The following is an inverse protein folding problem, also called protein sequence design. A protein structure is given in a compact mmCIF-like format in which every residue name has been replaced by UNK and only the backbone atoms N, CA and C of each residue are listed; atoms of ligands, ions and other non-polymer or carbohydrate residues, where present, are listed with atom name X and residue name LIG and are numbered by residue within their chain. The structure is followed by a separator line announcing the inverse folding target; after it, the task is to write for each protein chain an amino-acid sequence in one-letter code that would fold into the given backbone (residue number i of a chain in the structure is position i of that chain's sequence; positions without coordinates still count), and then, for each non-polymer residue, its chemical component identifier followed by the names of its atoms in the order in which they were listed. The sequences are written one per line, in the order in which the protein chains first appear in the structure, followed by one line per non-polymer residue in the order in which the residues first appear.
data_IF_643555853697
#
_entry.id   IF_643555853697
#
_cell.length_a   1.000
_cell.length_b   1.000
_cell.length_c   1.000
_cell.angle_alpha   90.00
_cell.angle_beta   90.00
_cell.angle_gamma   90.00
#
_symmetry.space_group_name_H-M   'P 1'
#
loop_
_entity.id
_entity.type
_entity.pdbx_description
1 polymer ?
#
# COMPACT_ATOMS: atom_id res chain seq x y z
N UNK A 1 -16.55 20.15 8.79
CA UNK A 1 -15.60 20.55 7.78
C UNK A 1 -15.98 19.47 6.65
N UNK A 2 -15.33 18.52 6.69
CA UNK A 2 -15.66 17.71 5.70
C UNK A 2 -17.20 17.66 4.54
N UNK A 3 -18.12 17.62 5.76
CA UNK A 3 -19.30 17.91 5.10
C UNK A 3 -19.58 19.28 4.23
N UNK A 4 -18.81 20.47 4.39
CA UNK A 4 -18.69 21.47 3.98
C UNK A 4 -17.49 21.53 2.15
N UNK A 5 -16.82 20.76 2.77
CA UNK A 5 -15.69 20.63 1.63
C UNK A 5 -16.67 20.15 0.46
N UNK A 6 -17.13 18.70 1.05
CA UNK A 6 -18.63 17.59 -0.46
C UNK A 6 -19.39 18.45 -0.26
N UNK A 7 -19.89 19.53 -0.10
CA UNK A 7 -20.95 20.31 -0.30
C UNK A 7 -20.16 21.08 -1.23
N UNK A 8 -19.07 21.92 -1.20
CA UNK A 8 -18.79 23.01 -2.34
C UNK A 8 -18.12 22.24 -3.36
N UNK A 9 -17.60 20.85 -2.84
CA UNK A 9 -17.13 19.77 -4.21
C UNK A 9 -18.52 19.47 -5.41
N UNK A 10 -19.58 19.62 -4.54
CA UNK A 10 -20.38 18.83 -5.25
C UNK A 10 -21.18 20.23 -6.49
N UNK A 11 -21.08 21.39 -5.07
CA UNK A 11 -21.61 22.71 -6.45
C UNK A 11 -20.79 23.12 -7.66
N UNK A 12 -19.61 22.89 -7.35
CA UNK A 12 -18.61 23.11 -8.65
C UNK A 12 -18.24 22.33 -9.37
N UNK A 13 -18.05 20.38 -9.12
CA UNK A 13 -17.84 19.90 -10.19
C UNK A 13 -18.12 19.70 -11.13
N UNK A 14 -17.50 19.66 -12.17
CA UNK A 14 -17.85 18.98 -13.65
C UNK A 14 -18.45 17.85 -13.98
N UNK A 15 -18.70 16.85 -12.95
CA UNK A 15 -18.75 15.57 -13.17
C UNK A 15 -19.75 15.14 -11.80
N UNK A 16 -20.88 16.09 -11.46
CA UNK A 16 -21.58 15.89 -10.26
C UNK A 16 -21.89 14.55 -10.06
N UNK A 17 -22.62 13.57 -10.96
CA UNK A 17 -22.79 12.52 -10.26
C UNK A 17 -21.40 11.71 -9.79
N UNK A 18 -20.38 11.91 -9.78
CA UNK A 18 -19.20 10.90 -9.83
C UNK A 18 -18.87 11.60 -8.51
N UNK A 19 -18.82 13.18 -8.45
CA UNK A 19 -18.32 13.63 -6.83
C UNK A 19 -19.19 13.07 -6.25
N UNK A 20 -20.82 13.43 -6.17
CA UNK A 20 -21.53 12.11 -5.45
C UNK A 20 -21.23 10.94 -5.69
N UNK A 21 -20.95 10.07 -5.74
CA UNK A 21 -20.41 8.80 -5.39
C UNK A 21 -19.12 8.68 -4.50
N UNK A 22 -17.97 9.33 -4.96
CA UNK A 22 -16.94 9.51 -4.03
C UNK A 22 -17.20 9.95 -2.34
N UNK A 23 -18.08 11.13 -2.92
CA UNK A 23 -18.27 11.92 -1.69
C UNK A 23 -19.59 10.71 -0.25
N UNK A 24 -20.50 10.21 -1.57
CA UNK A 24 -20.76 9.30 -0.38
C UNK A 24 -19.72 7.91 0.02
N UNK A 25 -18.86 7.49 -0.83
CA UNK A 25 -17.82 6.44 -0.38
C UNK A 25 -17.06 7.38 0.73
N UNK A 26 -17.04 8.62 0.95
CA UNK A 26 -15.69 8.59 1.67
C UNK A 26 -16.93 9.25 3.13
N UNK A 27 -18.38 9.49 2.73
CA UNK A 27 -18.96 9.21 4.38
C UNK A 27 -18.70 7.81 4.87
N UNK A 28 -19.98 6.82 3.94
CA UNK A 28 -19.86 5.31 4.07
C UNK A 28 -18.27 4.77 4.96
N UNK A 29 -17.34 5.45 4.34
CA UNK A 29 -15.76 5.21 5.54
C UNK A 29 -15.69 5.26 6.67
N UNK A 30 -16.40 7.01 6.74
CA UNK A 30 -16.12 7.61 8.43
C UNK A 30 -17.36 6.78 9.13
N UNK A 31 -18.25 6.43 8.78
CA UNK A 31 -19.57 5.60 9.35
C UNK A 31 -18.82 4.38 9.84
N UNK A 32 -18.11 3.44 8.71
CA UNK A 32 -17.36 2.41 8.75
C UNK A 32 -16.67 1.89 10.30
N UNK A 33 -15.73 3.61 10.44
CA UNK A 33 -14.85 3.91 11.27
C UNK A 33 -15.63 4.09 12.67
N UNK A 34 -16.34 4.93 12.39
CA UNK A 34 -17.32 5.13 13.78
C UNK A 34 -17.77 3.97 14.38
N UNK A 35 -18.38 3.03 13.38
CA UNK A 35 -19.15 1.86 13.94
C UNK A 35 -18.17 0.63 13.98
N UNK A 36 -16.87 0.60 13.68
CA UNK A 36 -16.10 -0.36 13.76
C UNK A 36 -15.31 0.40 15.18
N UNK A 37 -15.40 1.39 15.86
CA UNK A 37 -14.77 1.96 17.08
C UNK A 37 -15.96 1.70 18.23
N UNK A 38 -17.42 1.92 18.03
CA UNK A 38 -18.39 1.61 19.25
C UNK A 38 -18.65 0.23 18.98
N UNK A 39 -18.68 -0.89 18.26
CA UNK A 39 -18.66 -2.43 18.13
C UNK A 39 -17.32 -2.36 18.96
N UNK A 40 -16.32 -2.31 18.47
CA UNK A 40 -15.18 -2.76 19.34
C UNK A 40 -14.81 -2.58 20.95
N UNK A 41 -15.71 -1.08 21.16
CA UNK A 41 -16.21 -0.61 22.85
C UNK A 41 -17.49 -1.68 23.45
N UNK A 42 -18.10 -1.94 22.69
CA UNK A 42 -19.38 -2.88 23.17
C UNK A 42 -18.77 -3.83 23.17
N UNK A 43 -17.75 -4.91 22.97
CA UNK A 43 -17.04 -5.71 22.61
C UNK A 43 -16.57 -6.50 24.31
N UNK A 44 -17.12 -7.39 25.04
CA UNK A 44 -16.63 -8.06 26.32
C UNK A 44 -14.99 -8.79 26.63
N UNK A 45 -14.41 -8.31 27.29
CA UNK A 45 -12.75 -8.61 27.09
C UNK A 45 -12.61 -9.77 26.61
N UNK A 46 -13.21 -11.03 26.63
CA UNK A 46 -12.90 -12.11 26.16
C UNK A 46 -13.25 -11.72 24.49
N UNK A 47 -14.51 -11.10 24.21
CA UNK A 47 -14.54 -11.11 22.49
C UNK A 47 -13.67 -10.23 21.97
N UNK A 48 -12.55 -9.40 22.55
CA UNK A 48 -12.40 -8.66 22.24
C UNK A 48 -10.59 -9.19 21.82
N UNK A 49 -10.14 -10.50 22.74
CA UNK A 49 -9.40 -11.50 22.71
C UNK A 49 -9.77 -12.64 21.84
N UNK A 50 -10.54 -12.57 21.24
CA UNK A 50 -11.44 -13.65 20.21
C UNK A 50 -11.17 -13.22 19.05
N UNK A 51 -11.33 -11.79 19.06
CA UNK A 51 -10.96 -10.77 18.02
C UNK A 51 -9.48 -10.54 17.39
N UNK A 52 -8.57 -10.67 18.47
CA UNK A 52 -7.41 -10.34 18.38
C UNK A 52 -6.58 -12.04 17.81
N UNK A 53 -7.05 -12.97 18.18
CA UNK A 53 -7.01 -14.28 17.98
C UNK A 53 -7.93 -14.68 16.34
N UNK A 54 -8.69 -14.46 15.94
CA UNK A 54 -9.05 -13.95 14.62
C UNK A 54 -8.26 -13.56 13.46
N UNK A 55 -7.58 -12.20 14.20
CA UNK A 55 -6.80 -11.51 13.77
C UNK A 55 -5.34 -12.16 13.20
N UNK A 56 -4.77 -12.86 14.14
CA UNK A 56 -3.74 -13.61 13.89
C UNK A 56 -4.06 -14.84 13.35
N UNK A 57 -4.72 -15.47 13.16
CA UNK A 57 -5.52 -16.52 12.22
C UNK A 57 -5.69 -16.35 10.58
N UNK A 58 -6.49 -14.67 10.50
CA UNK A 58 -5.95 -14.27 9.50
C UNK A 58 -5.17 -14.15 8.39
N UNK A 59 -3.72 -13.78 9.62
CA UNK A 59 -1.93 -13.71 8.90
C UNK A 59 -2.10 -14.88 8.34
N UNK A 60 -1.93 -15.88 8.79
CA UNK A 60 -1.81 -17.37 8.47
C UNK A 60 -2.52 -17.53 7.37
N UNK A 61 -4.13 -17.46 7.29
CA UNK A 61 -4.58 -17.99 5.95
C UNK A 61 -4.22 -17.12 5.03
N UNK A 62 -4.30 -16.14 5.15
CA UNK A 62 -3.59 -14.82 4.17
C UNK A 62 -2.18 -15.29 3.84
N UNK A 63 -1.61 -15.54 4.43
CA UNK A 63 -0.04 -16.16 3.90
C UNK A 63 -0.67 -17.27 3.19
N UNK A 64 -1.11 -18.47 3.71
CA UNK A 64 -1.33 -19.62 2.72
C UNK A 64 -2.13 -19.26 1.35
N UNK A 65 -2.90 -18.88 1.45
CA UNK A 65 -3.77 -18.52 0.32
C UNK A 65 -2.68 -17.80 -0.90
N UNK A 66 -1.91 -16.77 0.08
CA UNK A 66 -1.04 -15.76 -1.15
C UNK A 66 -0.02 -17.01 -1.51
N UNK A 67 0.76 -17.91 -1.09
CA UNK A 67 1.71 -19.00 -1.69
C UNK A 67 0.76 -19.88 -2.73
N UNK A 68 -0.45 -20.13 -1.95
CA UNK A 68 -1.59 -20.95 -3.62
C UNK A 68 -1.70 -20.17 -4.64
N UNK A 69 -2.06 -18.93 -4.49
CA UNK A 69 -2.03 -18.39 -5.74
C UNK A 69 -0.79 -17.86 -6.35
N UNK A 70 0.45 -17.60 -5.63
CA UNK A 70 1.27 -18.12 -6.37
C UNK A 70 1.67 -19.10 -7.23
N UNK A 71 1.47 -20.07 -6.78
CA UNK A 71 1.26 -21.41 -7.31
C UNK A 71 0.43 -21.79 -8.89
N UNK A 72 -0.74 -21.44 -8.14
CA UNK A 72 -1.73 -21.43 -9.27
C UNK A 72 -1.67 -20.24 -10.63
N UNK A 73 -0.92 -19.08 -10.26
CA UNK A 73 -0.67 -18.48 -11.20
C UNK A 73 0.34 -18.98 -12.25
N UNK A 74 0.97 -19.84 -12.03
CA UNK A 74 1.72 -20.88 -13.10
C UNK A 74 0.98 -21.59 -14.01
N UNK A 75 -0.27 -22.32 -12.96
CA UNK A 75 -1.00 -22.78 -14.06
C UNK A 75 -1.70 -22.02 -15.44
N UNK A 76 -2.68 -21.05 -14.28
CA UNK A 76 -3.69 -20.24 -14.97
C UNK A 76 -3.24 -19.02 -14.48
N UNK A 77 -2.74 -17.64 -14.66
CA UNK A 77 -2.31 -16.35 -14.26
C UNK A 77 -3.55 -15.69 -13.92
N UNK A 78 -4.63 -15.90 -14.39
CA UNK A 78 -6.05 -15.30 -14.44
C UNK A 78 -6.91 -15.96 -13.47
N UNK A 79 -6.50 -17.27 -12.83
CA UNK A 79 -7.30 -17.89 -11.89
C UNK A 79 -7.23 -17.50 -10.72
N UNK A 80 -8.33 -17.67 -9.70
CA UNK A 80 -8.12 -17.51 -8.18
C UNK A 80 -7.54 -16.09 -7.98
N UNK A 81 -8.60 -15.33 -7.49
CA UNK A 81 -8.85 -14.01 -6.45
C UNK A 81 -8.13 -12.87 -7.85
N UNK A 82 -8.35 -12.75 -8.84
CA UNK A 82 -7.64 -11.75 -9.64
C UNK A 82 -8.44 -10.70 -10.14
N UNK A 83 -8.50 -9.73 -9.27
CA UNK A 83 -9.22 -8.51 -10.31
C UNK A 83 -8.83 -7.83 -10.97
N UNK A 84 -7.27 -8.28 -11.31
CA UNK A 84 -6.90 -7.18 -12.55
C UNK A 84 -5.83 -7.84 -13.35
N UNK A 85 -5.99 -8.10 -14.18
CA UNK A 85 -4.96 -8.59 -15.32
C UNK A 85 -3.63 -8.45 -15.59
N UNK A 86 -3.36 -7.15 -15.54
CA UNK A 86 -2.45 -6.76 -15.60
C UNK A 86 -1.49 -7.35 -14.21
N UNK A 87 -2.13 -7.45 -13.16
CA UNK A 87 -0.89 -7.19 -11.72
C UNK A 87 -0.51 -8.71 -12.02
N UNK A 88 -0.90 -9.78 -12.32
CA UNK A 88 0.67 -11.32 -12.48
C UNK A 88 0.91 -11.44 -14.34
N UNK A 89 0.81 -9.89 -14.76
CA UNK A 89 1.92 -9.99 -16.05
C UNK A 89 2.88 -9.27 -15.30
N UNK A 90 4.52 -10.39 -15.46
CA UNK A 90 5.44 -10.23 -14.89
C UNK A 90 6.25 -8.88 -15.40
N UNK A 91 5.51 -7.74 -15.18
CA UNK A 91 6.48 -6.51 -14.72
C UNK A 91 7.83 -6.20 -14.48
N UNK A 92 7.86 -7.38 -13.52
CA UNK A 92 9.34 -7.72 -12.76
C UNK A 92 10.05 -8.79 -13.09
N UNK A 93 10.02 -9.61 -14.41
CA UNK A 93 10.02 -11.19 -14.36
C UNK A 93 9.55 -11.83 -13.14
N UNK A 94 8.92 -11.53 -12.23
CA UNK A 94 7.75 -12.65 -11.67
C UNK A 94 6.03 -12.31 -10.75
N UNK A 95 5.43 -12.86 -10.12
CA UNK A 95 3.92 -12.87 -10.40
C UNK A 95 4.23 -11.76 -9.33
N UNK A 96 3.28 -11.02 -9.12
CA UNK A 96 3.10 -10.76 -7.82
C UNK A 96 1.42 -10.37 -7.05
N UNK A 97 1.59 -10.92 -6.03
CA UNK A 97 0.23 -11.28 -5.31
C UNK A 97 -0.52 -10.52 -4.77
N UNK A 98 -1.91 -10.92 -5.34
CA UNK A 98 -2.95 -9.78 -4.80
C UNK A 98 -4.14 -10.38 -3.77
N UNK A 99 -4.41 -11.68 -4.06
CA UNK A 99 -5.51 -12.19 -3.84
C UNK A 99 -6.70 -11.56 -4.04
N UNK A 100 -7.37 -11.21 -3.26
CA UNK A 100 -8.97 -10.88 -3.69
C UNK A 100 -8.65 -8.80 -3.62
N UNK A 101 -7.18 -8.20 -3.44
CA UNK A 101 -7.27 -6.76 -3.59
C UNK A 101 -7.18 -6.80 -5.04
N UNK A 102 -7.31 -5.39 -5.54
CA UNK A 102 -7.54 -4.83 -6.85
C UNK A 102 -6.09 -4.65 -6.64
N UNK A 103 -5.44 -4.78 -6.06
CA UNK A 103 -3.17 -4.30 -6.12
C UNK A 103 -2.78 -4.86 -4.99
N UNK A 104 -2.01 -5.37 -5.67
CA UNK A 104 -0.39 -6.07 -4.71
C UNK A 104 -0.90 -5.45 -3.29
N UNK A 105 -0.58 -3.68 -3.67
CA UNK A 105 -0.58 -3.11 -2.25
C UNK A 105 -1.53 -2.73 -1.33
N UNK A 106 -2.51 -3.22 -2.03
CA UNK A 106 -4.12 -3.44 -0.71
C UNK A 106 -3.76 -4.53 0.25
N UNK A 107 -3.68 -5.62 -0.79
CA UNK A 107 -3.14 -7.00 -0.35
C UNK A 107 -1.86 -6.97 1.14
N UNK A 108 -1.04 -5.62 0.48
CA UNK A 108 0.01 -5.94 1.48
C UNK A 108 -0.59 -5.10 2.85
N UNK A 109 -1.41 -3.26 2.77
CA UNK A 109 -2.01 -2.94 3.91
C UNK A 109 -2.69 -3.59 5.02
N UNK A 110 -3.58 -4.24 3.77
CA UNK A 110 -5.02 -5.44 4.82
C UNK A 110 -4.14 -6.20 5.32
N UNK A 111 -2.79 -6.82 5.44
CA UNK A 111 -1.83 -7.46 6.17
C UNK A 111 -1.20 -7.18 7.63
N UNK A 112 -1.05 -5.79 7.25
CA UNK A 112 -0.36 -5.05 8.62
C UNK A 112 -1.02 -5.27 10.33
N UNK A 113 -2.38 -5.23 9.48
CA UNK A 113 -3.06 -5.56 11.08
C UNK A 113 -2.48 -6.59 12.12
N UNK A 114 -2.62 -7.50 11.27
CA UNK A 114 -2.36 -9.03 11.57
C UNK A 114 -0.81 -9.43 11.95
N UNK A 115 0.27 -8.96 11.29
CA UNK A 115 1.63 -8.46 11.21
C UNK A 115 1.90 -7.75 12.64
N UNK A 116 1.11 -6.61 13.05
CA UNK A 116 1.39 -6.02 14.14
C UNK A 116 0.82 -6.83 15.78
N UNK A 117 -0.39 -7.17 15.21
CA UNK A 117 -0.72 -7.91 16.44
C UNK A 117 0.07 -9.27 16.87
N UNK A 118 0.18 -9.88 15.92
CA UNK A 118 1.24 -10.96 16.41
C UNK A 118 2.73 -10.64 17.01
N UNK A 119 2.99 -9.12 16.39
CA UNK A 119 4.59 -8.40 17.21
C UNK A 119 4.23 -8.36 18.79
N UNK A 120 2.79 -7.65 19.41
CA UNK A 120 2.04 -7.29 20.19
C UNK A 120 1.64 -8.20 20.92
N UNK A 121 1.12 -9.65 20.85
CA UNK A 121 0.69 -10.30 21.59
C UNK A 121 1.41 -11.57 21.95
N UNK A 122 0.99 -10.98 23.44
CA UNK A 122 2.34 -12.24 23.96
C UNK A 122 1.58 -13.86 24.69
N UNK A 123 -0.38 -13.66 24.77
CA UNK A 123 -0.40 -14.64 25.07
C UNK A 123 -0.74 -16.17 24.75
N UNK A 124 -0.22 -15.95 23.19
CA UNK A 124 -0.35 -16.95 22.19
C UNK A 124 0.91 -17.08 21.57
N UNK A 125 1.89 -17.11 21.60
CA UNK A 125 3.71 -16.64 21.36
C UNK A 125 3.50 -17.51 20.25
N UNK A 126 3.23 -18.63 19.68
CA UNK A 126 3.29 -19.24 19.01
C UNK A 126 2.43 -19.92 17.65
N UNK A 127 1.09 -19.30 17.87
CA UNK A 127 0.38 -18.71 16.60
C UNK A 127 0.66 -17.02 16.74
N UNK A 128 1.09 -16.51 17.52
CA UNK A 128 1.64 -14.66 17.39
C UNK A 128 2.67 -14.96 16.50
N UNK A 129 3.58 -16.31 16.12
CA UNK A 129 4.96 -16.83 15.28
C UNK A 129 4.87 -16.83 14.07
N UNK A 130 3.59 -17.45 14.21
CA UNK A 130 3.65 -18.19 12.91
C UNK A 130 2.64 -16.96 11.71
N UNK A 131 1.63 -16.22 12.69
CA UNK A 131 0.81 -15.01 12.08
C UNK A 131 1.76 -14.17 11.43
N UNK A 132 2.56 -13.76 12.54
CA UNK A 132 3.96 -12.62 12.30
C UNK A 132 4.82 -13.74 10.79
N UNK A 133 5.19 -14.47 10.58
CA UNK A 133 6.17 -15.15 9.65
C UNK A 133 5.02 -15.44 8.48
N UNK A 134 3.57 -16.32 8.64
CA UNK A 134 2.91 -15.88 7.32
C UNK A 134 2.77 -14.44 6.84
N UNK A 135 2.25 -13.57 7.31
CA UNK A 135 1.98 -12.12 7.20
C UNK A 135 3.51 -11.63 6.34
N UNK A 136 4.67 -12.15 7.10
CA UNK A 136 5.74 -11.53 6.28
C UNK A 136 5.93 -11.52 5.37
N UNK A 137 5.72 -13.76 4.90
CA UNK A 137 5.49 -13.74 3.37
C UNK A 137 4.89 -13.28 2.80
N UNK A 138 3.63 -13.43 2.94
CA UNK A 138 2.51 -12.85 1.74
C UNK A 138 2.99 -11.42 1.62
N UNK A 139 3.24 -10.71 2.36
CA UNK A 139 4.17 -9.18 2.16
C UNK A 139 4.93 -9.44 1.07
N UNK A 140 5.66 -10.00 1.32
CA UNK A 140 7.00 -9.71 0.81
C UNK A 140 6.51 -10.60 -0.74
N UNK A 141 5.98 -11.43 -1.15
CA UNK A 141 4.83 -12.07 -2.35
C UNK A 141 4.25 -10.91 -2.79
N UNK A 142 4.10 -9.88 -2.35
CA UNK A 142 2.94 -8.94 -2.78
C UNK A 142 4.08 -8.18 -3.19
N UNK A 143 5.14 -7.82 -3.22
CA UNK A 143 6.62 -7.16 -3.66
C UNK A 143 6.20 -5.22 -3.46
N UNK A 144 5.52 -5.12 -2.70
CA UNK A 144 4.91 -3.21 -2.54
C UNK A 144 6.27 -3.19 -1.58
N UNK A 145 7.01 -2.22 -1.78
CA UNK A 145 7.79 -1.20 -1.44
C UNK A 145 7.30 -0.19 -0.20
N UNK A 146 5.54 0.37 -0.51
CA UNK A 146 5.14 1.20 0.18
C UNK A 146 4.97 0.30 1.70
N UNK A 147 4.78 -0.83 2.16
CA UNK A 147 4.67 -1.88 3.05
C UNK A 147 6.16 -2.66 3.94
N UNK A 148 7.00 -2.35 2.74
CA UNK A 148 8.44 -2.37 3.47
C UNK A 148 8.69 -1.53 4.09
N UNK A 149 8.74 -0.04 3.32
CA UNK A 149 9.20 0.92 3.96
C UNK A 149 8.25 1.20 5.13
N UNK A 150 6.86 1.02 5.13
CA UNK A 150 6.12 1.34 6.47
C UNK A 150 6.27 0.15 7.72
N UNK A 151 6.31 -0.82 7.31
CA UNK A 151 6.99 -1.68 8.17
C UNK A 151 8.29 -1.18 9.09
N UNK A 152 9.42 -0.85 8.45
CA UNK A 152 10.51 -0.67 8.70
C UNK A 152 10.05 1.02 9.54
N UNK A 153 9.83 1.79 9.01
CA UNK A 153 9.21 3.30 9.57
C UNK A 153 8.53 3.27 10.40
N UNK A 154 7.73 2.09 11.08
CA UNK A 154 6.65 1.73 11.89
C UNK A 154 7.68 1.45 13.39
N UNK A 155 8.72 0.67 12.94
CA UNK A 155 9.46 -0.11 13.73
C UNK A 155 10.45 1.29 14.39
N UNK A 156 10.89 1.72 13.20
CA UNK A 156 12.06 2.98 13.55
C UNK A 156 11.34 4.60 14.94
N UNK A 157 10.11 4.56 14.49
CA UNK A 157 9.33 5.19 15.41
C UNK A 157 9.57 4.30 16.44
N UNK A 158 9.04 3.30 16.62
CA UNK A 158 8.61 2.76 17.91
C UNK A 158 10.01 2.69 18.94
N UNK A 159 11.00 2.28 18.29
CA UNK A 159 12.38 2.03 19.15
C UNK A 159 12.92 3.61 19.30
N UNK A 160 12.35 4.79 18.40
CA UNK A 160 12.50 6.13 19.15
C UNK A 160 11.33 6.62 20.01
N UNK A 161 10.21 6.14 20.10
CA UNK A 161 9.60 6.50 21.57
C UNK A 161 9.80 5.82 22.64
N UNK A 162 9.96 4.79 22.23
CA UNK A 162 10.65 3.57 23.62
C UNK A 162 12.15 4.24 24.12
N UNK A 163 12.79 4.85 23.46
CA UNK A 163 13.93 5.29 24.08
C UNK A 163 13.86 6.22 24.36
N UNK A 164 13.13 7.21 24.43
CA UNK A 164 12.66 9.02 24.82
C UNK A 164 12.07 8.12 26.60
N UNK A 165 11.14 7.54 26.83
CA UNK A 165 10.40 6.88 27.43
C UNK A 165 11.68 6.06 28.26
N UNK A 166 12.41 5.25 28.18
CA UNK A 166 13.63 4.93 28.81
C UNK A 166 14.23 5.92 29.36
N UNK A 167 14.64 7.22 28.38
CA UNK A 167 15.37 8.42 29.14
C UNK A 167 15.17 9.21 29.70
N UNK A 168 13.37 9.08 29.74
CA UNK A 168 12.66 9.76 31.22
C UNK A 168 12.17 9.03 32.30
N UNK A 169 12.09 7.37 32.15
CA UNK A 169 12.13 6.88 33.30
C UNK A 169 13.28 5.72 34.28
N UNK A 170 14.51 6.26 33.69
CA UNK A 170 15.92 5.84 34.28
C UNK A 170 16.36 6.19 35.48
N UNK A 171 15.17 7.26 36.16
CA UNK A 171 15.19 7.29 37.44
C UNK A 171 14.46 5.62 37.76
N UNK A 172 13.84 4.68 37.87
CA UNK A 172 13.73 3.78 38.14
C UNK A 172 13.89 2.55 37.30
N UNK A 173 15.30 1.97 38.32
CA UNK A 173 15.34 0.44 38.24
C UNK A 173 16.14 -0.06 36.78
N UNK A 174 16.84 -0.64 36.59
CA UNK A 174 17.65 -1.14 35.75
C UNK A 174 17.42 -3.08 35.30
N UNK A 175 16.54 -3.49 36.27
CA UNK A 175 16.28 -4.65 36.03
C UNK A 175 15.98 -5.69 35.05
N UNK A 176 14.56 -4.75 34.72
CA UNK A 176 13.51 -5.11 33.44
C UNK A 176 14.20 -5.39 32.02
N UNK A 177 15.04 -4.78 31.84
CA UNK A 177 16.07 -4.80 30.56
C UNK A 177 16.22 -6.15 29.49
N UNK A 178 16.70 -7.39 30.01
CA UNK A 178 17.10 -8.11 29.22
C UNK A 178 16.06 -9.31 28.37
N UNK A 179 14.59 -9.68 29.13
CA UNK A 179 13.83 -10.46 28.60
C UNK A 179 13.01 -9.58 27.22
N UNK A 180 13.14 -8.16 27.15
CA UNK A 180 12.67 -7.72 26.49
C UNK A 180 13.29 -7.49 25.16
N UNK A 181 14.80 -7.61 25.02
CA UNK A 181 15.57 -7.60 24.37
C UNK A 181 15.73 -8.68 23.30
N UNK A 182 15.36 -9.66 24.21
CA UNK A 182 15.67 -11.11 23.59
C UNK A 182 14.55 -11.22 22.94
N UNK A 183 13.13 -11.03 23.15
CA UNK A 183 11.90 -10.89 22.31
C UNK A 183 11.75 -10.31 21.01
N UNK A 184 12.77 -8.82 21.00
CA UNK A 184 12.80 -8.19 19.91
C UNK A 184 13.70 -8.75 19.21
N UNK A 185 14.48 -9.42 19.50
CA UNK A 185 15.61 -10.19 17.97
C UNK A 185 14.69 -11.25 17.55
N UNK A 186 13.98 -11.94 18.27
CA UNK A 186 13.35 -12.96 18.02
C UNK A 186 11.75 -12.98 16.52
N UNK A 187 11.50 -11.67 17.26
CA UNK A 187 10.52 -10.89 16.46
C UNK A 187 11.20 -10.61 15.59
N UNK A 188 12.28 -9.84 15.45
CA UNK A 188 12.69 -9.26 13.90
C UNK A 188 13.19 -10.32 13.44
N UNK A 189 13.72 -11.51 13.90
CA UNK A 189 14.38 -12.95 13.48
C UNK A 189 13.02 -13.87 12.60
N UNK A 190 11.89 -13.56 13.31
CA UNK A 190 10.72 -14.57 12.61
C UNK A 190 10.23 -13.25 11.15
N UNK A 191 10.18 -12.24 11.53
CA UNK A 191 10.00 -10.96 10.26
C UNK A 191 11.13 -11.60 9.43
N UNK A 192 12.16 -11.17 9.31
CA UNK A 192 13.16 -11.13 8.85
C UNK A 192 13.37 -13.01 7.63
N UNK A 193 12.71 -13.79 8.76
CA UNK A 193 12.81 -15.29 7.97
C UNK A 193 11.54 -15.28 6.77
N UNK A 194 10.50 -15.20 7.80
CA UNK A 194 9.25 -14.33 6.82
C UNK A 194 9.85 -13.83 5.09
N UNK A 195 10.17 -12.71 5.46
CA UNK A 195 10.76 -11.89 4.15
C UNK A 195 11.78 -12.28 2.86
N UNK A 196 13.39 -13.45 4.14
CA UNK A 196 13.26 -14.04 3.04
C UNK A 196 12.91 -15.05 2.38
N UNK A 197 12.25 -16.14 3.26
CA UNK A 197 11.35 -17.17 2.62
C UNK A 197 10.28 -16.82 1.36
N UNK A 198 9.44 -15.21 1.58
CA UNK A 198 8.73 -14.82 0.58
C UNK A 198 9.55 -14.27 -0.78
N UNK A 199 10.78 -13.46 -0.65
CA UNK A 199 11.46 -13.05 -1.68
C UNK A 199 12.16 -14.62 -2.15
N UNK A 200 12.49 -15.33 -1.57
CA UNK A 200 13.25 -16.61 -2.51
C UNK A 200 12.20 -17.24 -3.29
N UNK A 201 10.36 -17.74 -2.40
CA UNK A 201 9.24 -18.15 -3.61
C UNK A 201 9.71 -17.11 -4.97
N UNK A 202 9.54 -15.82 -4.90
CA UNK A 202 9.60 -14.64 -5.88
C UNK A 202 10.54 -15.58 -6.50
N UNK A 203 11.64 -15.47 -6.45
CA UNK A 203 12.59 -16.24 -7.03
C UNK A 203 12.84 -17.19 -7.98
N UNK A 204 12.37 -18.27 -7.31
CA UNK A 204 12.14 -19.66 -7.61
C UNK A 204 10.86 -19.59 -8.74
N UNK A 205 10.10 -18.42 -8.45
CA UNK A 205 8.63 -18.53 -9.26
C UNK A 205 9.08 -17.99 -10.26
N UNK A 206 9.79 -17.32 -10.96
CA UNK A 206 10.45 -16.58 -11.77
C UNK A 206 11.36 -17.29 -13.13
N UNK A 207 12.24 -18.17 -11.87
CA UNK A 207 13.32 -18.97 -12.39
C UNK A 207 12.39 -20.32 -13.64
N UNK A 208 11.15 -20.43 -12.52
CA UNK A 208 11.06 -21.57 -13.05
C UNK A 208 9.65 -21.34 -14.43
N UNK A 209 9.12 -20.08 -14.34
CA UNK A 209 8.47 -19.30 -15.39
C UNK A 209 8.86 -19.35 -16.49
N UNK A 210 10.69 -18.63 -16.15
CA UNK A 210 11.20 -18.23 -17.68
C UNK A 210 12.33 -19.36 -17.76
N UNK A 211 12.38 -20.29 -17.19
CA UNK A 211 13.47 -21.59 -17.42
C UNK A 211 14.58 -21.55 -18.52
N UNK A 212 13.87 -21.21 -19.92
CA UNK A 212 14.80 -20.67 -21.12
C UNK A 212 15.64 -19.46 -21.16
N UNK A 213 14.72 -18.72 -20.54
CA UNK A 213 15.78 -17.04 -20.27
C UNK A 213 17.28 -17.85 -19.72
N UNK A 214 18.02 -17.11 -20.25
CA UNK A 214 19.62 -17.26 -19.81
C UNK A 214 19.61 -15.96 -18.88
N UNK A 215 20.23 -16.50 -17.51
CA UNK A 215 20.94 -16.02 -16.65
C UNK A 215 19.55 -14.98 -15.47
N UNK A 216 18.02 -15.56 -15.90
CA UNK A 216 17.15 -15.21 -15.29
C UNK A 216 16.88 -15.08 -13.23
N UNK A 217 17.74 -16.25 -12.85
CA UNK A 217 17.46 -15.94 -11.53
C UNK A 217 18.37 -14.81 -10.84
N UNK A 218 19.60 -14.27 -11.60
CA UNK A 218 20.22 -12.97 -11.22
C UNK A 218 19.75 -11.58 -12.19
N UNK A 219 19.46 -11.99 -12.97
CA UNK A 219 18.26 -10.70 -13.44
C UNK A 219 16.85 -10.11 -12.51
N UNK A 220 16.40 -11.39 -12.04
CA UNK A 220 15.43 -11.17 -11.41
C UNK A 220 15.58 -10.80 -9.75
N UNK A 221 16.99 -10.99 -9.43
CA UNK A 221 17.47 -10.70 -7.86
C UNK A 221 18.18 -8.97 -8.13
N UNK A 222 18.81 -8.47 -9.42
CA UNK A 222 19.04 -7.79 -9.77
C UNK A 222 17.96 -6.35 -9.47
N UNK A 223 16.80 -7.00 -10.15
CA UNK A 223 15.78 -6.13 -10.69
C UNK A 223 14.79 -5.99 -8.76
N UNK A 224 14.81 -7.04 -8.23
CA UNK A 224 14.44 -7.13 -7.09
C UNK A 224 15.40 -5.71 -6.13
N UNK A 225 16.58 -6.42 -6.06
CA UNK A 225 17.92 -5.16 -5.61
C UNK A 225 17.61 -3.53 -6.22
N UNK A 226 17.38 -3.47 -7.58
CA UNK A 226 17.06 -2.11 -7.88
C UNK A 226 15.53 -1.69 -7.37
N UNK A 227 14.64 -2.40 -7.52
CA UNK A 227 13.42 -1.78 -6.92
C UNK A 227 13.30 -2.02 -5.10
N UNK A 228 14.41 -2.42 -4.69
CA UNK A 228 14.27 -2.49 -3.10
C UNK A 228 14.94 -1.32 -2.41
N UNK A 229 15.82 -0.67 -3.45
CA UNK A 229 16.91 0.46 -3.58
C UNK A 229 16.04 1.69 -3.70
N UNK A 230 14.65 1.85 -3.95
CA UNK A 230 14.15 2.68 -5.55
C UNK A 230 15.73 3.31 -6.20
N UNK A 231 15.85 2.20 -6.75
CA UNK A 231 16.60 2.92 -8.67
C UNK A 231 18.04 3.26 -8.02
N UNK A 232 18.31 3.28 -6.89
CA UNK A 232 19.74 3.80 -6.44
C UNK A 232 20.74 2.96 -6.43
N UNK A 233 20.55 1.72 -6.88
CA UNK A 233 21.63 0.10 -6.73
C UNK A 233 21.03 -0.12 -8.25
N UNK A 234 21.79 0.09 -9.17
CA UNK A 234 22.10 -0.26 -10.69
C UNK A 234 23.05 -0.91 -10.78
N UNK A 235 22.52 -2.66 -10.96
CA UNK A 235 23.91 -3.66 -11.03
C UNK A 235 23.95 -3.74 -12.58
N UNK A 236 24.71 -4.10 -13.32
CA UNK A 236 24.51 -4.30 -14.52
C UNK A 236 23.87 -5.66 -14.79
N UNK A 237 23.06 -5.82 -15.88
CA UNK A 237 21.97 -6.88 -16.49
C UNK A 237 23.04 -7.44 -16.96
N UNK A 238 22.92 -9.15 -16.82
CA UNK A 238 23.43 -10.02 -17.77
C UNK A 238 22.67 -10.32 -19.06
N UNK A 239 23.49 -9.92 -20.17
CA UNK A 239 22.80 -9.85 -21.52
C UNK A 239 21.85 -10.98 -21.72
N UNK A 240 20.41 -10.84 -21.33
CA UNK A 240 19.52 -11.77 -22.54
C UNK A 240 20.10 -12.05 -23.76
N UNK A 241 20.16 -12.78 -24.91
CA UNK A 241 20.99 -13.12 -26.21
C UNK A 241 19.97 -11.92 -26.85
N UNK A 242 20.94 -11.05 -27.78
CA UNK A 242 20.47 -10.15 -28.88
C UNK A 242 19.43 -11.25 -29.54
N UNK A 243 18.19 -10.27 -29.83
CA UNK A 243 17.29 -11.08 -30.68
C UNK A 243 17.92 -10.77 -31.97
N UNK A 244 18.09 -11.82 -32.68
CA UNK A 244 18.78 -11.66 -34.09
C UNK A 244 17.67 -11.27 -34.78
N UNK A 245 17.57 -9.84 -35.16
CA UNK A 245 16.83 -9.20 -36.01
C UNK A 245 15.79 -7.90 -35.67
N UNK A 246 16.04 -7.22 -34.84
CA UNK A 246 15.52 -5.97 -34.43
C UNK A 246 16.10 -4.94 -35.37
N UNK A 247 15.86 -4.43 -35.89
CA UNK A 247 15.91 -3.25 -37.02
C UNK A 247 15.54 -2.36 -36.40
N UNK A 248 16.18 -1.26 -36.34
CA UNK A 248 16.09 0.07 -35.35
C UNK A 248 14.70 0.02 -35.86
N UNK A 249 13.99 0.74 -34.96
CA UNK A 249 12.46 1.12 -36.18
C UNK A 249 13.05 2.52 -36.07
N UNK A 250 12.82 2.76 -37.67
CA UNK A 250 13.03 3.98 -38.20
C UNK A 250 12.33 5.20 -36.91
N UNK A 251 13.01 6.24 -36.61
CA UNK A 251 13.02 7.80 -36.44
C UNK A 251 11.54 7.94 -37.08
N UNK A 252 10.54 8.24 -36.85
CA UNK A 252 9.22 8.59 -37.56
C UNK A 252 9.83 10.13 -37.69
N UNK A 253 9.72 10.41 -39.40
CA UNK A 253 10.10 11.60 -39.54
C UNK A 253 9.36 12.79 -39.13
N UNK A 254 9.43 14.09 -39.14
CA UNK A 254 8.51 15.07 -38.54
C UNK A 254 7.29 15.31 -39.52
N UNK A 255 6.07 14.55 -38.93
CA UNK A 255 4.78 15.00 -39.58
C UNK A 255 4.28 16.39 -39.64
N UNK A 256 4.76 16.60 -41.18
CA UNK A 256 4.16 18.01 -41.55
C UNK A 256 2.71 17.89 -41.70
N UNK A 257 1.85 18.58 -41.45
CA UNK A 257 0.25 18.53 -41.29
C UNK A 257 -0.47 18.21 -42.82
N UNK A 258 -0.88 17.79 -43.21
CA UNK A 258 -1.81 17.67 -44.25
C UNK A 258 -3.18 16.95 -44.26
N UNK A 259 -4.30 17.00 -44.25
CA UNK A 259 -5.63 16.01 -44.61
C UNK A 259 -5.87 15.19 -44.21
N UNK A 260 -7.22 14.92 -43.86
CA UNK A 260 -7.70 13.91 -43.12
C UNK A 260 -7.77 12.94 -44.28
N UNK A 261 -8.31 11.26 -44.22
CA UNK A 261 -8.93 10.54 -44.96
C UNK A 261 -9.65 9.72 -44.39
N UNK A 262 -10.47 9.61 -44.39
CA UNK A 262 -11.82 8.47 -44.26
C UNK A 262 -11.61 7.36 -43.39
N UNK A 263 -12.25 7.12 -41.87
CA UNK A 263 -11.78 5.73 -41.47
C UNK A 263 -12.14 4.68 -41.53
N UNK A 264 -11.24 3.53 -42.00
CA UNK A 264 -11.38 2.26 -42.14
C UNK A 264 -11.91 1.49 -41.08
N UNK A 265 -12.12 0.60 -40.95
CA UNK A 265 -12.13 -0.07 -39.90
C UNK A 265 -10.84 -0.79 -39.39
N UNK A 266 -10.69 -0.67 -37.87
CA UNK A 266 -9.23 -1.03 -38.10
C UNK A 266 -9.40 -2.58 -37.12
N UNK A 267 -8.19 -3.09 -37.56
CA UNK A 267 -8.60 -4.69 -37.11
C UNK A 267 -8.61 -4.62 -35.79
N UNK A 268 -9.42 -6.04 -35.32
CA UNK A 268 -9.54 -5.98 -33.66
C UNK A 268 -7.78 -6.42 -33.74
N UNK A 269 -7.59 -5.37 -32.81
CA UNK A 269 -6.81 -5.41 -31.47
C UNK A 269 -7.13 -6.87 -31.03
N UNK A 270 -5.88 -7.84 -31.16
CA UNK A 270 -5.27 -8.55 -30.97
C UNK A 270 -4.68 -8.16 -29.42
N UNK A 271 -5.33 -8.17 -28.41
CA UNK A 271 -4.63 -8.80 -27.07
C UNK A 271 -3.74 -9.33 -27.27
N UNK A 272 -2.27 -8.90 -26.77
CA UNK A 272 -1.29 -9.95 -26.40
C UNK A 272 -1.69 -10.56 -25.19
N UNK A 273 -1.30 -12.12 -26.04
CA UNK A 273 -1.72 -12.96 -24.84
C UNK A 273 -1.03 -13.13 -23.51
N UNK A 274 -1.44 -12.53 -22.17
CA UNK A 274 -0.64 -12.23 -21.38
C UNK A 274 0.15 -13.31 -20.84
N UNK A 275 -0.20 -14.55 -21.46
CA UNK A 275 0.65 -15.66 -21.12
C UNK A 275 1.89 -15.69 -21.73
N UNK A 276 2.00 -14.96 -23.39
CA UNK A 276 3.71 -14.65 -23.53
C UNK A 276 4.64 -14.52 -22.64
N UNK A 277 6.02 -15.24 -22.59
CA UNK A 277 6.53 -14.12 -21.95
C UNK A 277 7.28 -13.07 -22.51
N UNK A 278 6.77 -12.08 -22.11
CA UNK A 278 7.57 -10.39 -22.84
C UNK A 278 9.14 -10.82 -23.28
N UNK A 279 9.70 -11.13 -24.35
CA UNK A 279 10.91 -10.78 -24.68
C UNK A 279 11.27 -9.57 -24.17
N UNK A 280 10.80 -8.81 -23.85
CA UNK A 280 11.43 -7.58 -23.26
C UNK A 280 11.05 -7.54 -21.77
N UNK A 281 12.24 -8.31 -21.42
CA UNK A 281 12.06 -7.64 -19.82
C UNK A 281 13.49 -6.73 -19.57
N UNK A 282 12.71 -5.21 -19.38
CA UNK A 282 13.67 -4.19 -18.96
C UNK A 282 13.35 -4.24 -17.44
N UNK A 283 13.71 -4.43 -16.61
CA UNK A 283 13.83 -4.07 -15.35
C UNK A 283 14.30 -3.03 -14.62
N UNK A 284 15.39 -2.17 -14.97
CA UNK A 284 15.99 -0.85 -14.66
C UNK A 284 15.11 0.38 -15.34
N UNK A 285 14.45 0.39 -16.19
CA UNK A 285 13.37 1.33 -16.80
C UNK A 285 12.39 1.51 -16.20
N UNK A 286 11.70 0.61 -15.41
CA UNK A 286 10.47 0.60 -14.94
C UNK A 286 10.44 1.31 -13.70
N UNK A 287 11.21 1.01 -12.92
CA UNK A 287 11.18 1.82 -11.66
C UNK A 287 11.47 3.03 -11.35
N UNK A 288 12.26 3.88 -12.29
CA UNK A 288 12.43 5.13 -12.85
C UNK A 288 11.10 5.63 -13.50
N UNK A 289 10.24 5.17 -14.43
CA UNK A 289 9.51 5.49 -15.13
C UNK A 289 8.16 5.25 -14.31
N UNK A 290 7.91 4.51 -13.70
CA UNK A 290 6.75 4.47 -12.32
C UNK A 290 7.04 5.45 -11.42
N UNK A 291 8.29 5.95 -11.06
CA UNK A 291 8.25 7.22 -9.86
C UNK A 291 7.73 8.06 -10.77
N UNK A 292 8.64 8.24 -11.73
CA UNK A 292 8.05 9.96 -12.49
C UNK A 292 6.88 9.65 -12.88
N UNK A 293 5.84 8.86 -13.45
CA UNK A 293 4.76 8.29 -13.67
C UNK A 293 3.99 9.22 -12.50
N UNK A 294 3.72 8.65 -11.18
CA UNK A 294 3.58 8.94 -9.81
C UNK A 294 3.92 10.76 -9.68
N UNK A 295 5.52 11.07 -9.40
CA UNK A 295 5.79 12.01 -9.42
C UNK A 295 4.94 13.35 -10.02
N UNK A 296 4.48 13.17 -11.42
CA UNK A 296 4.55 13.91 -12.71
C UNK A 296 2.64 13.80 -12.13
N UNK A 297 1.93 12.98 -11.92
CA UNK A 297 0.62 13.01 -11.35
C UNK A 297 0.50 13.43 -10.44
N UNK A 298 1.21 13.58 -9.26
CA UNK A 298 1.58 14.63 -7.73
C UNK A 298 1.53 15.74 -8.14
N UNK A 299 2.44 16.02 -9.02
CA UNK A 299 2.82 17.45 -9.58
C UNK A 299 1.34 17.96 -10.39
N UNK A 300 0.97 17.59 -11.13
CA UNK A 300 -0.14 17.51 -11.83
C UNK A 300 -1.54 18.22 -10.80
N UNK A 301 -1.59 17.60 -9.96
CA UNK A 301 -2.71 17.17 -8.71
C UNK A 301 -2.12 18.84 -7.54
N UNK A 302 -1.09 19.20 -7.57
CA UNK A 302 -0.73 20.44 -6.52
C UNK A 302 -1.15 21.11 -7.54
N UNK A 303 -0.54 21.46 -8.60
CA UNK A 303 -0.92 22.27 -9.98
C UNK A 303 -2.53 22.78 -9.95
N UNK A 304 -3.30 21.38 -10.08
CA UNK A 304 -4.78 21.74 -10.07
C UNK A 304 -5.10 22.16 -8.88
N UNK A 305 -4.90 21.79 -7.35
CA UNK A 305 -4.82 22.26 -6.21
C UNK A 305 -4.60 23.69 -5.85
N UNK A 306 -3.17 24.20 -6.37
CA UNK A 306 -2.82 25.53 -6.29
C UNK A 306 -3.40 26.52 -7.42
N UNK A 307 -4.21 26.37 -7.97
CA UNK A 307 -4.79 26.88 -9.37
C UNK A 307 -5.84 28.11 -9.10
N UNK A 308 -6.56 28.01 -7.47
CA UNK A 308 -7.05 29.41 -7.04
C UNK A 308 -7.21 29.24 -5.51
N UNK A 309 -7.24 30.25 -5.14
CA UNK A 309 -7.61 30.53 -3.44
C UNK A 309 -8.75 29.14 -3.27
N UNK A 310 -9.99 29.19 -3.87
CA UNK A 310 -11.07 28.79 -3.42
C UNK A 310 -10.33 26.77 -3.96
N UNK A 311 -9.57 26.41 -4.24
CA UNK A 311 -9.27 25.14 -4.82
C UNK A 311 -8.45 24.26 -3.75
N UNK A 312 -7.36 26.07 -3.32
CA UNK A 312 -6.46 25.80 -1.91
C UNK A 312 -7.00 25.01 -0.63
N UNK A 313 -8.40 26.08 -0.86
CA UNK A 313 -9.22 25.61 0.85
C UNK A 313 -10.18 24.55 0.43
N UNK A 314 -10.78 24.10 -0.07
CA UNK A 314 -12.15 23.28 -0.52
C UNK A 314 -11.69 22.28 -1.28
N UNK A 315 -10.56 22.28 -2.48
CA UNK A 315 -10.27 21.27 -3.47
C UNK A 315 -10.65 21.07 -4.54
N UNK A 316 -10.63 20.47 -5.57
CA UNK A 316 -11.35 20.44 -6.95
C UNK A 316 -12.38 19.71 -6.94
N UNK A 317 -13.20 19.09 -5.74
CA UNK A 317 -13.93 18.18 -5.40
C UNK A 317 -13.45 16.77 -6.04
N UNK A 318 -13.92 15.93 -4.82
CA UNK A 318 -14.19 14.48 -4.69
C UNK A 318 -14.35 13.78 -6.16
N UNK A 319 -13.27 12.79 -7.06
CA UNK A 319 -12.95 12.29 -8.12
C UNK A 319 -13.35 13.25 -9.33
N UNK A 320 -13.14 14.56 -9.12
CA UNK A 320 -13.92 15.47 -10.14
C UNK A 320 -12.39 16.26 -10.95
N UNK A 321 -10.77 15.85 -9.99
CA UNK A 321 -9.25 16.03 -10.75
C UNK A 321 -8.98 15.81 -11.76
N UNK A 322 -9.14 14.73 -12.28
CA UNK A 322 -8.77 14.46 -13.74
C UNK A 322 -9.84 15.59 -15.17
N UNK A 323 -10.93 16.25 -14.68
CA UNK A 323 -12.08 16.49 -15.70
C UNK A 323 -11.62 18.11 -15.10
N UNK A 324 -11.20 18.26 -13.72
CA UNK A 324 -10.18 19.82 -13.62
C UNK A 324 -9.41 20.23 -14.69
N UNK A 325 -8.15 19.31 -14.36
CA UNK A 325 -7.16 19.77 -15.22
C UNK A 325 -7.16 19.44 -16.37
N UNK A 326 -8.09 18.95 -17.57
CA UNK A 326 -8.68 19.14 -18.60
C UNK A 326 -9.08 20.15 -19.02
N UNK A 327 -10.34 20.49 -18.14
CA UNK A 327 -10.62 22.05 -18.46
C UNK A 327 -10.00 23.13 -17.69
N UNK A 328 -9.36 23.31 -16.60
CA UNK A 328 -8.97 24.64 -16.43
C UNK A 328 -7.20 24.54 -16.74
N UNK A 329 -6.43 23.32 -16.82
CA UNK A 329 -5.44 23.32 -16.64
C UNK A 329 -4.92 22.99 -18.08
N UNK A 330 -5.71 22.90 -19.12
CA UNK A 330 -5.60 22.05 -20.39
C UNK A 330 -4.85 21.06 -20.69
N UNK A 331 -4.31 20.29 -19.92
CA UNK A 331 -3.63 18.96 -19.96
C UNK A 331 -4.44 17.91 -20.68
N UNK A 332 -3.96 17.16 -21.72
CA UNK A 332 -4.90 15.83 -21.72
C UNK A 332 -4.57 14.87 -21.02
N UNK A 333 -5.15 14.76 -20.12
CA UNK A 333 -4.89 13.75 -18.72
C UNK A 333 -6.57 13.12 -18.95
N UNK A 334 -6.72 11.48 -18.52
CA UNK A 334 -7.63 10.88 -18.66
C UNK A 334 -9.01 11.67 -17.67
N UNK A 335 -10.11 11.44 -17.44
CA UNK A 335 -11.06 11.94 -16.52
C UNK A 335 -10.64 11.06 -15.33
N UNK A 336 -10.15 9.60 -15.32
CA UNK A 336 -10.33 8.89 -14.43
C UNK A 336 -8.35 9.10 -13.68
N UNK A 337 -7.96 10.35 -14.17
CA UNK A 337 -6.76 10.49 -13.78
C UNK A 337 -6.50 10.17 -11.84
N UNK A 338 -5.81 9.55 -11.64
CA UNK A 338 -5.21 8.41 -10.57
C UNK A 338 -3.88 8.91 -9.77
N UNK A 339 -3.95 9.68 -8.69
CA UNK A 339 -3.08 9.81 -7.86
C UNK A 339 -2.67 8.98 -7.16
N UNK A 340 -0.84 8.13 -6.98
CA UNK A 340 -1.14 7.27 -6.41
C UNK A 340 -0.20 7.54 -4.80
N UNK A 341 -0.50 8.88 -4.44
CA UNK A 341 -0.06 9.23 -2.97
C UNK A 341 -1.65 10.12 -2.66
N UNK A 342 -1.88 8.61 -1.27
CA UNK A 342 -3.22 9.65 -0.88
C UNK A 342 -3.22 10.77 -0.48
N UNK A 343 -2.23 11.38 0.44
CA UNK A 343 -2.38 12.87 1.04
C UNK A 343 -2.88 13.82 0.08
N UNK A 344 -1.81 13.43 -0.97
CA UNK A 344 -1.69 14.52 -2.28
C UNK A 344 -3.25 14.45 -2.92
N UNK A 345 -3.36 13.21 -3.34
CA UNK A 345 -5.24 12.47 -3.78
C UNK A 345 -6.29 14.09 -2.54
N UNK A 346 -6.02 12.88 -1.67
CA UNK A 346 -7.15 13.65 -0.77
C UNK A 346 -6.42 15.66 -0.72
N UNK A 347 -5.83 16.25 -0.12
CA UNK A 347 -5.21 17.52 -0.69
C UNK A 347 -5.89 18.31 -1.88
N UNK A 348 -5.67 18.11 -3.07
CA UNK A 348 -6.64 18.00 -4.15
C UNK A 348 -8.11 18.32 -4.47
N UNK A 349 -8.82 16.82 -3.89
CA UNK A 349 -10.05 16.99 -3.56
C UNK A 349 -10.50 17.44 -2.62
N UNK A 350 -10.10 17.63 -1.65
CA UNK A 350 -11.17 18.20 -0.54
C UNK A 350 -10.22 19.67 0.31
N UNK A 351 -8.95 19.65 -0.27
CA UNK A 351 -8.53 21.19 0.20
C UNK A 351 -7.83 21.07 1.60
N UNK A 352 -6.86 21.99 2.01
CA UNK A 352 -6.26 21.74 3.24
C UNK A 352 -7.96 22.04 3.98
N UNK A 353 -8.90 22.45 4.32
CA UNK A 353 -10.21 22.29 4.86
C UNK A 353 -10.43 21.10 5.29
N UNK A 354 -10.23 20.09 4.26
CA UNK A 354 -10.71 18.68 4.30
C UNK A 354 -9.48 18.04 4.74
N UNK A 355 -8.24 18.55 4.83
CA UNK A 355 -6.80 17.36 5.38
C UNK A 355 -6.62 17.81 6.82
N UNK A 356 -7.53 18.92 7.09
CA UNK A 356 -6.88 18.97 9.21
C UNK A 356 -7.40 18.33 9.74
N UNK A 357 -8.56 17.86 9.17
CA UNK A 357 -9.10 16.69 10.70
C UNK A 357 -8.33 15.60 10.43
N UNK A 358 -7.84 15.24 9.06
CA UNK A 358 -7.42 13.72 8.82
C UNK A 358 -5.99 13.81 9.73
N UNK A 359 -5.05 14.61 9.42
CA UNK A 359 -3.85 14.85 10.31
C UNK A 359 -4.20 15.03 11.37
N UNK A 360 -5.42 15.71 11.94
CA UNK A 360 -5.38 16.22 13.18
C UNK A 360 -6.10 14.66 14.22
N UNK A 361 -6.54 13.65 13.60
CA UNK A 361 -6.90 12.76 13.90
C UNK A 361 -5.94 11.40 13.93
N UNK A 362 -4.73 11.28 12.62
CA UNK A 362 -3.44 10.49 12.85
C UNK A 362 -2.77 10.84 14.03
N UNK A 363 -2.45 12.68 14.05
CA UNK A 363 -1.35 13.36 15.06
C UNK A 363 -2.36 13.02 16.80
N UNK A 364 -3.26 13.01 16.66
CA UNK A 364 -3.97 12.40 17.98
C UNK A 364 -4.03 10.97 17.96
N UNK A 365 -4.17 10.04 17.25
CA UNK A 365 -4.13 8.64 17.63
C UNK A 365 -2.67 8.42 17.99
N UNK A 366 -1.51 8.94 17.12
CA UNK A 366 -0.06 8.79 17.51
C UNK A 366 0.09 9.08 18.71
N UNK A 367 0.04 10.25 19.18
CA UNK A 367 0.63 10.92 20.35
C UNK A 367 -0.46 10.28 21.69
N UNK A 368 -1.91 9.64 21.36
CA UNK A 368 -2.63 8.20 22.44
C UNK A 368 -1.77 7.19 22.65
N UNK A 369 -1.80 6.85 21.71
CA UNK A 369 -0.84 5.67 21.33
C UNK A 369 0.68 5.71 21.89
N UNK A 370 1.71 6.78 21.77
CA UNK A 370 2.63 7.12 21.77
C UNK A 370 2.52 6.97 23.83
N UNK A 371 1.59 7.47 24.59
CA UNK A 371 1.58 7.44 26.07
C UNK A 371 1.26 5.58 26.81
N UNK A 372 0.94 5.04 25.71
CA UNK A 372 0.50 3.67 26.23
C UNK A 372 0.99 2.74 26.02
N UNK A 373 2.13 3.37 25.18
CA UNK A 373 3.56 2.29 24.69
C UNK A 373 4.17 1.27 25.89
N UNK A 374 3.78 1.39 26.59
CA UNK A 374 3.65 -0.04 27.82
C UNK A 374 2.99 -1.18 27.90
N UNK A 375 1.91 -0.97 27.14
CA UNK A 375 0.77 -1.46 26.84
C UNK A 375 0.62 -2.27 25.74
N UNK A 376 0.38 -4.01 25.61
CA UNK A 376 0.42 -4.40 24.51
C UNK A 376 -0.51 -3.32 23.44
N UNK A 377 -1.69 -3.43 23.70
CA UNK A 377 -2.67 -2.36 22.46
C UNK A 377 -1.88 -0.79 22.49
N UNK A 378 -1.13 -0.46 23.32
CA UNK A 378 -0.29 1.13 23.09
C UNK A 378 0.48 0.94 21.93
N UNK A 379 1.71 -0.41 22.26
CA UNK A 379 2.67 -0.86 20.66
C UNK A 379 2.11 -0.97 19.50
N UNK A 380 0.39 -2.09 19.61
CA UNK A 380 0.03 -2.06 18.22
C UNK A 380 -0.69 -1.21 17.90
N UNK A 381 -1.66 -0.10 18.71
CA UNK A 381 -1.44 0.86 18.05
C UNK A 381 -0.63 2.07 17.54
N UNK A 382 0.36 2.43 18.21
CA UNK A 382 1.45 3.38 17.47
C UNK A 382 2.21 2.38 16.52
N UNK A 383 2.62 1.30 16.30
CA UNK A 383 3.42 0.38 14.96
C UNK A 383 1.98 0.45 13.77
N UNK A 384 0.81 0.16 13.60
CA UNK A 384 -0.15 0.27 13.11
C UNK A 384 -0.03 1.51 12.39
N UNK A 385 -0.70 2.62 13.65
CA UNK A 385 -0.74 4.08 12.72
C UNK A 385 0.19 4.51 12.11
N UNK A 386 1.34 4.21 12.54
CA UNK A 386 2.90 4.64 12.32
C UNK A 386 3.06 4.35 10.23
N UNK A 387 2.71 2.77 10.39
CA UNK A 387 2.68 1.93 9.28
C UNK A 387 1.43 2.75 8.35
N UNK A 388 0.41 2.65 8.91
CA UNK A 388 -0.81 3.64 7.58
C UNK A 388 -0.02 4.71 7.48
N UNK A 389 0.01 5.70 8.69
CA UNK A 389 0.59 6.86 7.68
C UNK A 389 1.31 6.70 7.13
N UNK A 390 2.59 6.26 7.17
CA UNK A 390 3.56 6.31 6.32
C UNK A 390 3.02 5.62 4.69
N UNK A 391 2.48 4.33 4.71
CA UNK A 391 1.84 3.47 3.72
C UNK A 391 1.34 4.53 2.57
N UNK A 392 0.40 5.52 3.89
CA UNK A 392 -0.49 6.55 2.67
C UNK A 392 0.46 7.69 1.75
N UNK A 393 1.46 7.53 1.93
CA UNK A 393 2.85 8.08 0.96
C UNK A 393 2.54 7.11 -0.69
N UNK A 394 2.58 5.44 -0.53
CA UNK A 394 2.68 4.62 -1.85
C UNK A 394 1.34 4.63 -2.17
N UNK A 395 0.27 4.92 -1.88
CA UNK A 395 -1.20 4.25 -1.92
C UNK A 395 -2.26 5.27 -2.34
N UNK A 396 -2.91 5.86 -3.25
CA UNK A 396 -4.18 6.62 -3.30
C UNK A 396 -5.44 6.12 -3.73
N UNK A 397 -6.08 5.47 -2.71
CA UNK A 397 -7.25 4.98 -3.09
C UNK A 397 -8.06 4.85 -2.26
N UNK A 398 -9.18 5.92 -1.66
CA UNK A 398 -9.86 5.89 -0.85
C UNK A 398 -10.85 4.57 -0.84
N UNK A 399 -10.98 4.20 -1.07
CA UNK A 399 -12.02 2.76 -0.88
C UNK A 399 -11.25 1.81 -0.32
N UNK A 400 -10.06 1.34 -0.67
CA UNK A 400 -9.18 0.58 0.00
C UNK A 400 -9.00 0.41 1.24
N UNK A 401 -9.07 1.98 1.44
CA UNK A 401 -8.20 2.62 2.84
C UNK A 401 -9.58 2.12 3.57
N UNK A 402 -10.77 1.63 3.66
CA UNK A 402 -11.35 1.58 5.05
C UNK A 402 -10.81 0.68 6.13
N UNK A 403 -10.16 -0.22 6.20
CA UNK A 403 -10.03 -0.98 7.17
C UNK A 403 -9.20 0.01 8.07
N UNK A 404 -8.05 0.84 7.47
CA UNK A 404 -7.23 1.70 7.94
C UNK A 404 -7.95 2.27 8.79
N UNK A 405 -9.03 3.45 8.12
CA UNK A 405 -9.70 4.12 8.86
C UNK A 405 -10.68 3.45 10.22
N UNK A 406 -11.11 2.19 10.00
CA UNK A 406 -11.37 1.26 10.87
C UNK A 406 -10.58 1.17 11.85
N UNK A 407 -9.46 0.55 11.80
CA UNK A 407 -8.35 0.61 12.96
C UNK A 407 -8.17 2.21 14.20
N UNK A 408 -8.03 2.62 12.52
CA UNK A 408 -7.76 4.55 13.56
C UNK A 408 -9.02 4.86 13.99
N UNK A 409 -10.01 4.86 13.82
CA UNK A 409 -11.24 5.15 14.70
C UNK A 409 -11.30 3.89 15.81
N UNK A 410 -10.94 2.41 15.50
CA UNK A 410 -10.68 2.18 17.21
C UNK A 410 -9.39 2.25 18.24
N UNK A 411 -8.70 3.13 17.98
CA UNK A 411 -7.68 3.07 18.06
C UNK A 411 -7.83 4.79 19.06
N UNK A 412 -8.36 5.72 18.31
CA UNK A 412 -8.93 6.95 19.08
C UNK A 412 -10.44 6.62 19.96
N UNK A 413 -11.08 5.98 19.86
CA UNK A 413 -12.14 5.74 20.83
C UNK A 413 -12.05 4.92 21.92
N UNK A 414 -11.14 3.87 21.94
CA UNK A 414 -11.11 2.70 23.10
C UNK A 414 -9.47 2.85 23.70
N UNK A 415 -9.98 4.19 24.46
CA UNK A 415 -9.04 4.29 25.87
C UNK A 415 -9.06 3.09 26.79
N UNK A 416 -7.72 2.70 27.39
CA UNK A 416 -7.69 2.03 27.87
C UNK A 416 -8.43 2.18 29.57
N UNK A 417 -9.11 2.43 29.87
CA UNK A 417 -9.73 2.33 31.41
C UNK A 417 -8.42 1.66 32.39
N UNK A 418 -7.65 2.72 33.22
CA UNK A 418 -7.47 2.08 34.43
C UNK A 418 -7.04 0.60 34.22
N UNK A 419 -6.67 -0.40 35.60
CA UNK A 419 -5.99 -1.60 36.16
C UNK A 419 -6.76 -3.08 35.19
N UNK A 420 -8.11 -2.79 34.47
CA UNK A 420 -8.61 -3.84 33.81
C UNK A 420 -8.19 -4.24 32.31
N UNK A 421 -7.51 -3.45 31.91
CA UNK A 421 -7.18 -4.00 30.42
C UNK A 421 -5.89 -4.80 30.52
N UNK A 422 -5.46 -5.52 31.31
CA UNK A 422 -4.46 -6.20 30.79
C UNK A 422 -4.77 -7.33 29.81
N UNK A 423 -4.12 -7.51 28.62
CA UNK A 423 -4.33 -8.20 27.76
C UNK A 423 -3.21 -9.50 27.69
#
# INVERSE_FOLDING_TARGET
MLAITSIVGLLVSYVRARTALYTASLLLLLITAVCAALMYRSLSTSDRRRLMTIGLWSGIVFGILAVLQLIIAHIEPTAFGTLCSGCHAGVFGFVRINLFAAEPQFLASSLLPALFVGLCWRERRQLAGWSVFSSSVAISLTFSRGAFIAIIGAGIVYGIVRYWQRCRSEARSIDTVEPIRRDAWRQLGIITAGFVVGCTLLLVSAVVRYHDTPHIAYNTAVSMLDQLSLGRIKLPQKNTIPTPGGTPSPQAPPTNETTAPKSSPSPPVTQPNPLAPSANFQPSGFVAASANDRLNAARLALRAWAASPRTMLFGTGLGNLGSFIQHQLHQPVSTDHTVYIFYVLLLSNIGVVGMIPLLALLAVTLWRSGRWLLKPWGRFALLLTTAITIHFWFFGSLINSVHCLAWIGIFLYNHPKGHEEEF
#
